data_IF_191866307175
#
_entry.id   IF_191866307175
#
_cell.length_a   1.000
_cell.length_b   1.000
_cell.length_c   1.000
_cell.angle_alpha   90.00
_cell.angle_beta   90.00
_cell.angle_gamma   90.00
#
_symmetry.space_group_name_H-M   'P 1'
#
loop_
_entity.id
_entity.type
_entity.pdbx_description
1 polymer ?
#
# COMPACT_ATOMS: atom_id res chain seq x y z
N UNK A 1 -0.21 -6.13 27.48
CA UNK A 1 0.87 -4.82 27.33
C UNK A 1 1.84 -4.75 26.53
N UNK A 2 1.72 -4.60 24.94
CA UNK A 2 2.70 -5.08 24.69
C UNK A 2 3.42 -3.75 24.15
N UNK A 3 4.55 -3.60 23.87
CA UNK A 3 5.58 -1.90 23.65
C UNK A 3 5.14 -1.82 22.59
N UNK A 4 5.50 0.08 22.47
CA UNK A 4 5.41 -0.32 21.21
C UNK A 4 6.98 0.27 20.46
N UNK A 5 7.26 -0.57 19.32
CA UNK A 5 8.69 -0.84 18.66
C UNK A 5 9.25 0.57 18.30
N UNK A 6 9.86 1.30 18.77
CA UNK A 6 10.79 2.67 18.53
C UNK A 6 10.37 2.43 17.02
N UNK A 7 9.74 3.47 16.49
CA UNK A 7 9.89 3.73 14.86
C UNK A 7 10.93 5.08 14.77
N UNK A 8 12.33 5.19 15.29
CA UNK A 8 13.24 6.20 15.42
C UNK A 8 13.27 6.45 13.80
N UNK A 9 13.34 7.48 13.36
CA UNK A 9 13.43 8.12 11.88
C UNK A 9 12.90 7.77 11.00
N UNK A 10 11.34 7.28 11.36
CA UNK A 10 10.45 7.48 10.65
C UNK A 10 9.01 8.26 10.86
N UNK A 11 8.60 9.30 10.00
CA UNK A 11 7.46 9.37 10.06
C UNK A 11 5.82 8.70 9.41
N UNK A 12 4.96 8.92 10.53
CA UNK A 12 3.96 8.34 10.00
C UNK A 12 2.87 9.65 9.57
N UNK A 13 2.14 9.22 8.26
CA UNK A 13 1.00 9.63 7.86
C UNK A 13 0.26 9.10 7.71
N UNK A 14 -1.28 9.67 7.71
CA UNK A 14 -2.46 9.07 8.03
C UNK A 14 -3.14 8.62 9.02
N UNK A 15 -3.89 7.35 8.95
CA UNK A 15 -4.58 6.94 8.16
C UNK A 15 -5.60 7.64 7.06
N UNK A 16 -5.95 7.45 5.82
CA UNK A 16 -6.91 7.92 4.94
C UNK A 16 -7.65 6.63 4.68
N UNK A 17 -8.87 7.26 4.56
CA UNK A 17 -9.93 6.55 4.48
C UNK A 17 -11.14 5.99 5.35
N UNK A 18 -12.20 4.85 5.48
CA UNK A 18 -12.63 4.59 6.58
C UNK A 18 -12.15 3.85 7.70
N UNK A 19 -12.99 3.78 8.71
CA UNK A 19 -12.26 3.31 10.22
C UNK A 19 -13.02 1.44 9.79
N UNK A 20 -12.97 0.64 8.96
CA UNK A 20 -13.59 -0.41 8.22
C UNK A 20 -12.10 -1.43 8.30
N UNK A 21 -12.49 -2.58 8.48
CA UNK A 21 -10.93 -3.48 7.80
C UNK A 21 -10.27 -3.48 9.27
N UNK A 22 -9.14 -4.39 9.13
CA UNK A 22 -8.51 -4.84 9.86
C UNK A 22 -6.92 -3.32 9.42
N UNK A 23 -6.24 -3.16 10.49
CA UNK A 23 -5.38 -2.14 10.83
C UNK A 23 -4.47 -2.93 10.21
N UNK A 24 -3.29 -2.19 9.86
CA UNK A 24 -1.67 -2.56 8.98
C UNK A 24 -1.20 -1.58 9.13
N UNK A 25 0.57 -2.29 9.14
CA UNK A 25 1.77 -1.17 8.98
C UNK A 25 2.73 -2.37 8.04
N UNK A 26 3.00 -1.62 7.31
CA UNK A 26 4.04 -2.06 6.03
C UNK A 26 4.94 -1.38 6.52
N UNK A 27 6.52 -1.51 6.55
CA UNK A 27 8.01 -0.89 6.32
C UNK A 27 8.85 -2.44 5.69
N UNK A 28 8.87 -1.48 4.39
CA UNK A 28 9.95 -2.74 3.83
C UNK A 28 11.65 -2.23 4.22
N UNK A 29 12.06 -3.57 4.18
CA UNK A 29 13.37 -3.96 4.48
C UNK A 29 14.37 -3.37 3.63
N UNK A 30 14.24 -2.85 2.12
CA UNK A 30 14.99 -2.34 1.62
C UNK A 30 13.83 -1.91 0.05
N UNK A 31 14.65 -2.00 -0.89
CA UNK A 31 13.45 -1.01 -1.95
C UNK A 31 12.86 -1.73 -2.36
N UNK A 32 11.67 -1.05 -2.53
CA UNK A 32 10.37 -1.55 -2.97
C UNK A 32 10.46 -1.53 -4.67
N UNK A 33 10.36 -2.51 -5.28
CA UNK A 33 10.82 -2.62 -6.70
C UNK A 33 9.55 -3.47 -7.35
N UNK A 34 8.57 -3.53 -6.43
CA UNK A 34 7.19 -3.46 -7.37
C UNK A 34 5.72 -3.23 -6.27
N UNK A 35 4.49 -2.30 -6.93
CA UNK A 35 3.42 -2.40 -6.02
C UNK A 35 2.45 -3.23 -6.90
N UNK A 36 1.68 -3.98 -6.37
CA UNK A 36 0.84 -4.49 -6.85
C UNK A 36 -0.56 -3.83 -6.24
N UNK A 37 -1.68 -3.84 -6.94
CA UNK A 37 -2.59 -3.02 -6.66
C UNK A 37 -4.24 -3.76 -7.31
N UNK A 38 -4.67 -4.53 -6.83
CA UNK A 38 -5.94 -4.96 -7.21
C UNK A 38 -7.38 -4.16 -7.08
N UNK A 39 -8.09 -3.65 -8.00
CA UNK A 39 -9.21 -3.18 -7.71
C UNK A 39 -10.67 -3.32 -8.77
N UNK A 40 -11.36 -2.78 -8.95
CA UNK A 40 -12.42 -2.89 -9.58
C UNK A 40 -13.75 -1.32 -9.63
N UNK A 41 -14.61 -1.55 -8.49
CA UNK A 41 -15.31 -0.37 -8.13
C UNK A 41 -14.57 0.52 -7.24
N UNK A 42 -13.94 0.09 -6.41
CA UNK A 42 -12.56 1.21 -5.08
C UNK A 42 -11.44 -0.24 -5.53
N UNK A 43 -10.24 0.50 -4.39
CA UNK A 43 -8.89 -0.10 -4.48
C UNK A 43 -9.34 -1.15 -3.69
N UNK A 44 -9.03 -2.77 -3.90
CA UNK A 44 -9.45 -4.01 -2.85
C UNK A 44 -8.27 -3.99 -2.08
N UNK A 45 -7.13 -4.21 -2.78
CA UNK A 45 -5.79 -4.59 -2.27
C UNK A 45 -4.64 -4.19 -2.70
N UNK A 46 -3.77 -3.96 -1.46
CA UNK A 46 -2.11 -3.47 -1.99
C UNK A 46 -1.59 -4.49 -1.46
N UNK A 47 -0.04 -4.83 -2.42
CA UNK A 47 0.61 -5.92 -2.03
C UNK A 47 1.99 -4.96 -2.55
N UNK A 48 3.47 -5.37 -1.60
CA UNK A 48 4.71 -4.48 -1.92
C UNK A 48 5.34 -6.11 -2.39
N UNK A 49 6.33 -5.62 -3.23
CA UNK A 49 7.28 -6.86 -3.54
C UNK A 49 8.89 -5.75 -3.46
N UNK A 50 9.84 -6.06 -2.34
CA UNK A 50 10.74 -5.55 -2.48
C UNK A 50 11.95 -6.88 -1.84
N UNK A 51 13.42 -6.06 -2.03
CA UNK A 51 14.76 -6.47 -2.31
C UNK A 51 15.18 -6.09 -0.89
N UNK A 52 15.68 -7.02 -0.50
CA UNK A 52 16.08 -7.34 1.01
C UNK A 52 17.96 -6.42 1.11
N UNK A 53 17.89 -6.27 0.02
CA UNK A 53 19.58 -5.67 -0.11
C UNK A 53 20.51 -6.58 -0.51
N UNK A 54 19.99 -7.64 -0.18
CA UNK A 54 21.01 -9.44 -0.91
C UNK A 54 20.78 -9.40 -2.27
N UNK A 55 19.40 -8.93 -2.80
CA UNK A 55 19.11 -9.23 -4.27
C UNK A 55 17.80 -10.29 -4.10
N UNK A 56 17.40 -11.35 -2.88
CA UNK A 56 16.56 -11.60 -2.37
C UNK A 56 14.90 -10.60 -2.84
N UNK A 57 14.29 -10.91 -3.18
CA UNK A 57 12.71 -10.41 -3.77
C UNK A 57 11.77 -11.52 -2.53
N UNK A 58 11.52 -10.66 -1.69
CA UNK A 58 10.15 -10.70 -1.02
C UNK A 58 8.57 -10.19 -1.52
N UNK A 59 7.68 -10.40 -0.85
CA UNK A 59 6.12 -9.78 -0.93
C UNK A 59 5.98 -9.82 0.46
N UNK A 60 5.36 -8.66 0.41
CA UNK A 60 4.59 -8.52 1.81
C UNK A 60 3.30 -9.31 1.81
N UNK A 61 2.98 -9.42 2.84
CA UNK A 61 1.39 -9.72 3.00
C UNK A 61 -0.01 -8.93 1.71
N UNK A 62 -0.80 -9.56 1.52
CA UNK A 62 -1.71 -8.69 0.73
C UNK A 62 -2.74 -8.16 1.91
N UNK A 63 -2.69 -6.60 1.72
CA UNK A 63 -3.29 -5.75 2.50
C UNK A 63 -4.60 -5.17 2.29
N UNK A 64 -5.75 -5.96 2.37
CA UNK A 64 -7.33 -5.63 1.89
C UNK A 64 -7.38 -7.05 1.68
N UNK A 65 -9.15 -6.48 0.92
CA UNK A 65 -9.66 -8.24 0.42
C UNK A 65 -9.25 -8.98 -0.48
N UNK A 66 -10.13 -9.85 -1.04
CA UNK A 66 -10.26 -10.96 -2.05
C UNK A 66 -11.27 -10.25 -3.15
N UNK A 67 -11.69 -8.96 -3.13
CA UNK A 67 -12.63 -8.78 -4.65
C UNK A 67 -11.54 -8.16 -5.40
N UNK A 68 -12.18 -7.13 -5.65
CA UNK A 68 -11.83 -6.78 -7.07
C UNK A 68 -11.90 -7.89 -8.37
N UNK A 69 -11.39 -6.92 -9.55
CA UNK A 69 -11.33 -8.08 -10.82
C UNK A 69 -10.44 -7.54 -12.22
N UNK A 70 -9.57 -6.62 -11.27
CA UNK A 70 -8.82 -5.80 -12.19
C UNK A 70 -6.94 -6.22 -11.28
N UNK A 71 -5.64 -6.16 -12.10
CA UNK A 71 -4.51 -5.91 -11.09
C UNK A 71 -3.86 -5.06 -12.04
N UNK A 72 -3.26 -4.26 -11.25
CA UNK A 72 -2.09 -3.24 -11.96
C UNK A 72 -0.84 -3.49 -10.81
N UNK A 73 0.22 -3.63 -11.76
CA UNK A 73 1.37 -3.56 -11.29
C UNK A 73 1.84 -1.66 -11.91
N UNK A 74 2.91 -1.41 -10.32
CA UNK A 74 3.84 -0.67 -10.69
C UNK A 74 5.02 -0.90 -10.56
N UNK A 75 5.84 -1.34 -11.55
CA UNK A 75 7.18 -1.30 -11.54
C UNK A 75 8.32 -0.34 -10.94
N UNK A 76 9.39 -0.59 -10.43
CA UNK A 76 10.10 0.64 -10.14
C UNK A 76 11.84 0.23 -10.19
N UNK A 77 12.38 1.11 -11.26
CA UNK A 77 13.34 0.67 -11.45
C UNK A 77 14.81 1.40 -10.56
N UNK A 78 14.67 1.13 -9.44
CA UNK A 78 15.20 1.03 -7.94
C UNK A 78 17.12 0.26 -8.46
N UNK A 79 17.92 1.14 -8.17
CA UNK A 79 18.09 2.20 -7.38
C UNK A 79 17.86 3.86 -8.12
N UNK A 80 17.62 3.82 -9.55
CA UNK A 80 17.44 4.94 -9.91
C UNK A 80 16.13 5.70 -10.53
N UNK A 81 15.27 5.06 -9.93
CA UNK A 81 13.46 5.02 -9.57
C UNK A 81 13.39 4.66 -8.28
N UNK A 82 12.48 5.53 -7.44
CA UNK A 82 12.29 5.10 -6.12
C UNK A 82 10.73 6.16 -6.05
N UNK A 83 10.13 5.44 -5.13
CA UNK A 83 8.33 6.02 -4.50
C UNK A 83 8.89 7.47 -3.94
N UNK A 84 8.03 8.57 -4.58
CA UNK A 84 8.29 9.96 -4.35
C UNK A 84 6.65 10.21 -3.41
N UNK A 85 5.77 9.56 -3.82
CA UNK A 85 4.31 9.72 -3.43
C UNK A 85 3.57 8.96 -3.49
N UNK A 86 2.42 8.57 -2.86
CA UNK A 86 1.68 7.98 -2.91
C UNK A 86 0.21 9.11 -2.84
N UNK A 87 -0.84 9.28 -3.72
CA UNK A 87 -1.83 10.02 -3.36
C UNK A 87 -3.28 8.97 -3.87
N UNK A 88 -4.29 9.97 -4.07
CA UNK A 88 -5.45 9.01 -3.84
C UNK A 88 -6.67 10.07 -3.34
N UNK A 89 -8.50 9.29 -3.59
CA UNK A 89 -9.33 9.99 -3.37
C UNK A 89 -10.17 8.39 -2.25
N UNK A 90 -10.80 9.15 -1.56
CA UNK A 90 -11.45 7.96 -0.61
C UNK A 90 -13.47 8.76 -0.20
N UNK A 91 -14.01 7.68 0.05
CA UNK A 91 -15.30 7.80 0.15
C UNK A 91 -16.38 6.48 0.14
N UNK A 92 -17.69 7.14 0.51
CA UNK A 92 -18.26 5.69 0.49
C UNK A 92 -18.40 5.00 -0.39
N UNK A 93 -18.29 3.62 -0.71
CA UNK A 93 -18.61 2.77 -1.85
C UNK A 93 -19.69 2.51 -2.37
N UNK A 94 -20.97 2.49 -1.48
CA UNK A 94 -22.27 2.62 -2.19
C UNK A 94 -23.00 3.92 -1.01
N UNK A 95 -23.97 4.48 -1.36
CA UNK A 95 -25.14 5.54 -0.10
C UNK A 95 -24.70 5.17 1.22
N UNK A 96 -25.24 3.68 1.50
CA UNK A 96 -24.92 2.43 2.53
C UNK A 96 -23.79 2.00 3.47
N UNK A 97 -22.87 2.66 1.91
CA UNK A 97 -21.79 1.61 2.60
C UNK A 97 -20.24 2.10 2.82
N UNK A 98 -19.32 1.18 3.35
CA UNK A 98 -18.34 1.48 4.53
C UNK A 98 -17.48 2.44 3.18
N UNK A 99 -16.95 3.80 3.97
CA UNK A 99 -15.91 4.86 3.22
C UNK A 99 -14.65 3.73 2.80
N UNK A 100 -14.51 3.55 1.75
CA UNK A 100 -13.18 2.80 1.04
C UNK A 100 -11.91 4.12 0.40
N UNK A 101 -11.18 3.42 -0.10
CA UNK A 101 -10.66 4.16 -1.00
C UNK A 101 -10.64 4.03 -1.92
N UNK A 102 -10.76 4.98 -2.93
CA UNK A 102 -11.66 4.72 -4.31
C UNK A 102 -10.53 5.05 -5.04
N UNK A 103 -9.27 5.96 -5.31
CA UNK A 103 -8.29 5.39 -6.25
C UNK A 103 -7.23 5.69 -5.18
N UNK A 104 -6.45 5.66 -6.38
CA UNK A 104 -4.64 5.55 -5.83
C UNK A 104 -3.76 5.88 -6.94
N UNK A 105 -3.37 6.59 -6.62
CA UNK A 105 -1.76 7.65 -7.68
C UNK A 105 -0.48 7.09 -6.80
N UNK A 106 0.33 6.67 -8.10
CA UNK A 106 1.41 6.37 -7.31
C UNK A 106 2.49 7.34 -7.96
N UNK A 107 3.27 7.54 -7.70
CA UNK A 107 4.41 8.77 -8.09
C UNK A 107 5.99 8.18 -7.97
N UNK A 108 6.53 8.00 -8.91
CA UNK A 108 7.84 8.36 -9.12
C UNK A 108 9.14 9.21 -9.44
N UNK A 109 10.51 9.29 -9.20
CA UNK A 109 10.84 10.77 -9.66
C UNK A 109 11.24 10.58 -11.34
#
# INVERSE_FOLDING_TARGET
MGEPSHLEGSISVGPWGGPSGNAWHYKAKGDIKQIIIVHGGAVDSIQFKSDEGNGSMEYSNKFGGQGGNRTDKVDIDSPSEYLTGISGTFGCFDPLGPVVIKSLQIQTN
#
